data_IF_647965697124
#
_entry.id   IF_647965697124
#
_cell.length_a   1.000
_cell.length_b   1.000
_cell.length_c   1.000
_cell.angle_alpha   90.00
_cell.angle_beta   90.00
_cell.angle_gamma   90.00
#
_symmetry.space_group_name_H-M   'P 1'
#
loop_
_entity.id
_entity.type
_entity.pdbx_description
1 polymer ?
#
# COMPACT_ATOMS: atom_id res chain seq x y z
N UNK A 1 8.65 -25.32 -2.69
CA UNK A 1 7.57 -24.78 -3.85
C UNK A 1 8.33 -25.77 -5.21
N UNK A 2 7.58 -26.14 -5.55
CA UNK A 2 7.90 -26.95 -6.92
C UNK A 2 8.27 -26.66 -8.12
N UNK A 3 8.19 -24.85 -8.14
CA UNK A 3 8.05 -23.97 -8.86
C UNK A 3 7.28 -23.83 -10.22
N UNK A 4 5.91 -24.69 -9.61
CA UNK A 4 4.74 -24.47 -10.70
C UNK A 4 4.36 -23.27 -10.24
N UNK A 5 3.66 -22.65 -11.47
CA UNK A 5 2.91 -21.24 -11.08
C UNK A 5 1.54 -21.25 -10.96
N UNK A 6 1.85 -20.56 -9.45
CA UNK A 6 0.25 -20.01 -8.77
C UNK A 6 -1.06 -19.55 -10.12
N UNK A 7 -1.77 -20.50 -10.10
CA UNK A 7 -2.92 -19.48 -10.88
C UNK A 7 -3.17 -17.96 -10.94
N UNK A 8 -2.65 -17.54 -9.73
CA UNK A 8 -2.39 -15.76 -9.64
C UNK A 8 -1.46 -15.38 -10.64
N UNK A 9 -0.51 -16.18 -11.24
CA UNK A 9 0.80 -15.77 -11.80
C UNK A 9 0.38 -14.21 -12.50
N UNK A 10 1.17 -13.87 -12.89
CA UNK A 10 1.37 -12.15 -13.51
C UNK A 10 0.32 -11.26 -13.16
N UNK A 11 -1.36 -11.71 -12.58
CA UNK A 11 -1.83 -10.77 -12.24
C UNK A 11 -1.16 -9.45 -11.25
N UNK A 12 -1.87 -8.78 -11.74
CA UNK A 12 -1.30 -7.17 -11.33
C UNK A 12 -1.94 -7.03 -9.84
N UNK A 13 -1.06 -6.78 -9.08
CA UNK A 13 -1.61 -6.03 -7.43
C UNK A 13 -1.02 -4.75 -6.71
N UNK A 14 -1.75 -4.03 -6.07
CA UNK A 14 -1.25 -3.17 -5.60
C UNK A 14 -1.78 -3.32 -3.80
N UNK A 15 -0.78 -2.98 -2.96
CA UNK A 15 -1.46 -2.45 -1.83
C UNK A 15 -2.17 -1.07 -1.62
N UNK A 16 -2.89 -0.98 -1.68
CA UNK A 16 -3.46 1.06 -0.44
C UNK A 16 -4.04 0.76 0.52
N UNK A 17 -3.75 1.48 1.72
CA UNK A 17 -3.57 1.55 2.82
C UNK A 17 -4.06 2.87 3.81
N UNK A 18 -5.21 3.02 4.56
CA UNK A 18 -5.13 3.78 5.47
C UNK A 18 -4.47 3.94 6.86
N UNK A 19 -3.92 4.89 7.48
CA UNK A 19 -3.65 4.30 8.95
C UNK A 19 -3.84 5.95 9.83
N UNK A 20 -4.25 5.62 11.07
CA UNK A 20 -5.06 6.59 11.89
C UNK A 20 -3.88 7.34 12.42
N UNK A 21 -2.68 7.09 12.62
CA UNK A 21 -2.19 7.76 12.83
C UNK A 21 -1.17 8.89 11.82
N UNK A 22 -0.24 9.46 11.76
CA UNK A 22 0.37 10.60 10.96
C UNK A 22 1.54 10.03 10.50
N UNK A 23 2.38 10.35 9.67
CA UNK A 23 3.18 9.53 9.00
C UNK A 23 4.57 9.30 9.50
N UNK A 24 4.84 10.58 10.02
CA UNK A 24 5.76 10.51 11.16
C UNK A 24 5.95 9.63 12.72
N UNK A 25 4.72 8.92 12.91
CA UNK A 25 4.93 7.77 13.51
C UNK A 25 5.66 6.75 13.07
N UNK A 26 5.32 6.49 11.52
CA UNK A 26 5.90 5.07 10.85
C UNK A 26 7.12 5.40 10.61
N UNK A 27 8.07 6.01 11.05
CA UNK A 27 9.28 5.78 11.07
C UNK A 27 10.14 4.70 11.99
N UNK A 28 11.41 4.64 11.95
CA UNK A 28 12.23 3.95 12.45
C UNK A 28 12.45 4.91 14.34
N UNK A 29 12.46 6.20 14.05
CA UNK A 29 12.52 7.06 15.32
C UNK A 29 11.43 7.23 15.87
N UNK A 30 10.31 7.16 14.97
CA UNK A 30 8.54 7.22 15.10
C UNK A 30 8.39 6.56 16.28
N UNK A 31 7.05 7.13 16.96
CA UNK A 31 6.40 6.16 17.84
C UNK A 31 6.10 4.52 17.63
N UNK A 32 5.99 4.30 16.30
CA UNK A 32 5.41 3.00 15.56
C UNK A 32 6.89 2.01 15.53
N UNK A 33 8.08 2.65 15.57
CA UNK A 33 9.20 2.29 15.77
C UNK A 33 9.61 1.63 14.22
N UNK A 34 8.96 1.68 13.15
CA UNK A 34 8.35 0.77 11.61
C UNK A 34 8.14 1.57 10.70
N UNK A 35 8.03 1.77 9.61
CA UNK A 35 7.50 2.17 8.45
C UNK A 35 6.33 0.84 8.22
N UNK A 36 5.11 1.66 7.35
CA UNK A 36 4.36 1.05 6.97
C UNK A 36 4.22 0.12 6.04
N UNK A 37 5.57 0.13 5.02
CA UNK A 37 5.99 -1.02 4.15
C UNK A 37 7.04 -2.41 5.15
N UNK A 38 7.48 -2.37 6.73
CA UNK A 38 8.21 -3.30 7.50
C UNK A 38 6.52 -3.81 7.83
N UNK A 39 5.65 -3.21 8.54
CA UNK A 39 4.43 -3.48 8.86
C UNK A 39 3.32 -4.38 8.00
N UNK A 40 3.33 -4.05 7.11
CA UNK A 40 2.93 -4.83 5.58
C UNK A 40 3.82 -6.05 5.27
N UNK A 41 5.01 -5.70 5.53
CA UNK A 41 5.82 -7.00 4.92
C UNK A 41 5.17 -7.90 4.44
N UNK A 42 3.98 -8.57 5.16
CA UNK A 42 3.19 -10.16 5.04
C UNK A 42 2.33 -9.88 3.65
N UNK A 43 2.28 -8.91 3.55
CA UNK A 43 1.16 -8.78 2.64
C UNK A 43 1.81 -9.10 1.25
N UNK A 44 3.04 -7.83 1.08
CA UNK A 44 4.23 -8.13 0.27
C UNK A 44 4.80 -9.89 -0.44
N UNK A 45 4.97 -10.03 1.08
CA UNK A 45 5.31 -11.79 0.78
C UNK A 45 3.83 -12.69 0.10
N UNK A 46 2.94 -12.70 0.33
CA UNK A 46 2.45 -13.19 0.10
C UNK A 46 1.32 -12.96 -1.19
N UNK A 47 1.44 -11.69 -1.95
CA UNK A 47 1.89 -11.53 -2.99
C UNK A 47 2.78 -12.11 -4.01
N UNK A 48 3.87 -11.69 -3.49
CA UNK A 48 5.10 -12.49 -4.15
C UNK A 48 4.73 -13.67 -4.21
N UNK A 49 4.39 -14.59 -2.94
CA UNK A 49 4.56 -15.96 -2.94
C UNK A 49 3.35 -16.25 -4.28
N UNK A 50 1.86 -15.60 -4.55
CA UNK A 50 0.93 -15.92 -5.61
C UNK A 50 1.97 -15.20 -6.63
N UNK A 51 2.94 -15.41 -6.85
CA UNK A 51 3.55 -14.15 -8.14
C UNK A 51 2.81 -13.42 -8.75
N UNK A 52 1.88 -11.89 -8.27
CA UNK A 52 1.09 -11.29 -8.82
C UNK A 52 2.82 -10.00 -9.43
N UNK A 53 2.47 -9.74 -10.44
CA UNK A 53 2.90 -8.18 -10.40
C UNK A 53 2.62 -7.33 -9.81
N UNK A 54 3.35 -7.14 -8.88
CA UNK A 54 3.01 -5.83 -7.57
C UNK A 54 3.56 -4.69 -8.08
N UNK A 55 2.53 -4.33 -8.08
CA UNK A 55 2.81 -2.51 -8.40
C UNK A 55 3.33 -1.69 -7.26
N UNK A 56 3.97 -0.55 -7.67
CA UNK A 56 5.06 0.04 -6.38
C UNK A 56 5.42 1.49 -7.00
N UNK A 57 4.87 2.66 -5.99
CA UNK A 57 4.43 2.66 -4.39
C UNK A 57 3.48 1.71 -3.79
N UNK A 58 3.10 1.33 -2.46
CA UNK A 58 1.96 1.55 -2.45
C UNK A 58 1.48 2.54 -1.71
N UNK A 59 -0.22 2.71 -2.16
CA UNK A 59 -0.58 3.86 -1.65
C UNK A 59 -1.12 3.95 -0.27
N UNK A 60 -0.53 5.00 0.29
CA UNK A 60 -0.72 5.46 1.75
C UNK A 60 -1.59 7.04 2.18
N UNK A 61 -2.43 7.14 2.83
CA UNK A 61 -3.08 7.78 3.43
C UNK A 61 -3.05 7.96 5.20
N UNK A 62 -2.28 8.90 5.65
CA UNK A 62 -2.13 9.27 7.08
C UNK A 62 -3.11 9.70 8.23
N UNK A 63 -3.04 9.89 9.38
CA UNK A 63 -4.11 10.74 10.24
C UNK A 63 -5.42 10.39 10.38
N UNK A 64 -5.50 9.13 9.25
CA UNK A 64 -7.28 9.26 8.99
C UNK A 64 -8.13 8.75 10.68
N UNK A 65 -7.65 8.99 11.85
CA UNK A 65 -7.83 8.99 12.96
C UNK A 65 -8.61 10.14 13.65
N UNK A 66 -7.97 11.39 12.81
CA UNK A 66 -7.50 12.67 13.54
C UNK A 66 -8.58 13.93 12.64
N UNK A 67 -9.09 12.87 11.91
CA UNK A 67 -9.92 14.08 10.80
C UNK A 67 -9.11 14.33 9.90
N UNK A 68 -8.83 14.25 8.56
CA UNK A 68 -8.63 14.98 7.04
C UNK A 68 -9.14 16.09 7.00
N UNK A 69 -8.21 17.11 6.26
CA UNK A 69 -8.71 17.91 5.52
C UNK A 69 -8.93 17.67 4.37
N UNK A 70 -10.67 18.14 3.98
CA UNK A 70 -11.20 18.10 2.74
C UNK A 70 -10.39 17.91 1.61
N UNK A 71 -9.27 18.92 1.22
CA UNK A 71 -7.82 19.55 0.73
C UNK A 71 -6.86 17.95 0.66
N UNK A 72 -6.69 17.13 1.72
CA UNK A 72 -5.92 16.09 2.16
C UNK A 72 -6.39 14.89 1.46
N UNK A 73 -8.41 14.89 1.60
CA UNK A 73 -8.85 13.54 1.18
C UNK A 73 -9.00 13.61 -0.43
N UNK A 74 -9.59 15.09 -1.00
CA UNK A 74 -8.94 15.49 -2.03
C UNK A 74 -8.21 15.05 -2.89
N UNK A 75 -7.10 14.99 -2.18
CA UNK A 75 -5.22 15.06 -2.78
C UNK A 75 -5.47 13.69 -3.04
N UNK A 76 -5.54 12.81 -1.43
CA UNK A 76 -5.33 11.16 -1.31
C UNK A 76 -6.35 10.51 -2.90
N UNK A 77 -7.44 11.34 -2.84
CA UNK A 77 -8.68 10.26 -3.47
C UNK A 77 -8.33 10.49 -5.33
N UNK A 78 -7.31 11.85 -5.47
CA UNK A 78 -6.84 11.79 -7.11
C UNK A 78 -5.56 10.74 -7.39
N UNK A 79 -4.61 11.06 -6.30
CA UNK A 79 -3.42 10.15 -6.49
C UNK A 79 -4.13 8.31 -6.24
N UNK A 80 -5.19 8.25 -5.72
CA UNK A 80 -5.99 6.55 -5.87
C UNK A 80 -6.35 6.70 -7.46
N UNK A 81 -7.35 7.61 -7.25
CA UNK A 81 -7.90 7.71 -9.18
C UNK A 81 -6.52 7.06 -9.78
N UNK A 82 -5.36 7.71 -10.12
CA UNK A 82 -4.66 8.19 -11.18
C UNK A 82 -4.00 6.77 -10.92
N UNK A 83 -3.57 6.20 -9.71
CA UNK A 83 -3.05 4.70 -9.58
C UNK A 83 -4.26 3.60 -10.39
N UNK A 84 -5.57 3.84 -10.07
CA UNK A 84 -6.20 2.83 -10.74
C UNK A 84 -6.71 2.63 -12.25
N UNK A 85 -6.34 4.16 -12.77
CA UNK A 85 -6.01 4.43 -14.33
C UNK A 85 -5.07 4.22 -15.15
N UNK A 86 -3.58 3.71 -14.19
CA UNK A 86 -2.54 3.27 -14.71
C UNK A 86 -2.32 1.77 -14.59
N UNK A 87 -2.99 1.67 -13.21
CA UNK A 87 -3.61 -0.20 -13.03
C UNK A 87 -4.30 -0.86 -14.17
N UNK A 88 -5.69 -0.01 -14.66
CA UNK A 88 -6.31 -0.94 -15.68
C UNK A 88 -5.61 -0.60 -17.18
N UNK A 89 -4.90 -0.26 -17.27
CA UNK A 89 -3.86 0.37 -19.03
C UNK A 89 -2.93 -1.38 -18.74
#
# INVERSE_FOLDING_TARGET
MDGSASQLAGKKAVVAVTAGVPAEHYTPEGSNQATLETLLGSWHATLRLCQFDIQQPMVKVYGTAFGLSDEDLATSAKQYNELLAAFAA
#
